data_IF_497357927480
#
_entry.id   IF_497357927480
#
_cell.length_a   1.000
_cell.length_b   1.000
_cell.length_c   1.000
_cell.angle_alpha   90.00
_cell.angle_beta   90.00
_cell.angle_gamma   90.00
#
_symmetry.space_group_name_H-M   'P 1'
#
loop_
_entity.id
_entity.type
_entity.pdbx_description
1 polymer ?
#
# COMPACT_ATOMS: atom_id res chain seq x y z
N UNK A 1 9.12 11.65 3.77
CA UNK A 1 10.09 12.20 5.18
C UNK A 1 9.74 13.88 4.60
N UNK A 2 9.72 14.14 3.15
CA UNK A 2 9.12 15.76 2.83
C UNK A 2 7.99 16.18 3.67
N UNK A 3 7.48 15.48 4.07
CA UNK A 3 5.82 15.96 5.08
C UNK A 3 6.12 16.31 6.31
N UNK A 4 6.92 16.11 7.17
CA UNK A 4 6.73 16.26 8.61
C UNK A 4 7.72 17.74 8.52
N UNK A 5 8.66 18.12 7.46
CA UNK A 5 9.02 19.42 7.69
C UNK A 5 7.71 20.60 7.60
N UNK A 6 6.57 20.43 7.70
CA UNK A 6 5.51 21.11 7.23
C UNK A 6 5.27 21.17 8.59
N UNK A 7 5.14 20.87 9.60
CA UNK A 7 4.40 20.37 10.94
C UNK A 7 5.10 21.23 12.06
N UNK A 8 5.09 22.73 11.67
CA UNK A 8 5.98 23.49 12.61
C UNK A 8 6.20 23.02 14.15
N UNK A 9 6.43 22.07 14.39
CA UNK A 9 6.88 21.22 16.11
C UNK A 9 8.17 20.81 16.28
N UNK A 10 9.29 22.31 15.77
CA UNK A 10 10.96 21.62 15.86
C UNK A 10 11.65 21.32 17.20
N UNK A 11 11.06 21.65 18.50
CA UNK A 11 11.43 21.58 19.77
C UNK A 11 10.76 20.48 20.54
N UNK A 12 9.66 20.04 20.50
CA UNK A 12 8.98 19.01 20.78
C UNK A 12 9.61 17.37 20.23
N UNK A 13 9.86 17.37 19.00
CA UNK A 13 10.69 16.54 17.88
C UNK A 13 11.81 15.80 18.35
N UNK A 14 12.95 17.38 18.38
CA UNK A 14 14.12 16.88 18.69
C UNK A 14 14.30 16.29 20.20
N UNK A 15 13.64 17.13 21.44
CA UNK A 15 13.83 16.68 22.52
C UNK A 15 13.05 14.83 22.81
N UNK A 16 12.20 14.67 21.77
CA UNK A 16 11.81 13.42 21.46
C UNK A 16 12.38 12.28 20.64
N UNK A 17 13.39 12.55 19.78
CA UNK A 17 14.67 12.31 19.13
C UNK A 17 15.35 11.95 20.61
N UNK A 18 16.01 12.81 21.13
CA UNK A 18 16.69 12.90 22.14
C UNK A 18 16.63 11.43 23.26
N UNK A 19 15.44 11.92 23.52
CA UNK A 19 14.97 11.15 24.65
C UNK A 19 15.06 9.48 24.02
N UNK A 20 14.65 9.22 23.01
CA UNK A 20 14.34 7.80 22.10
C UNK A 20 15.92 7.36 21.97
N UNK A 21 17.10 8.25 21.43
CA UNK A 21 18.44 7.78 21.28
C UNK A 21 19.02 7.28 22.60
N UNK A 22 18.65 8.30 24.44
CA UNK A 22 19.19 7.69 25.50
C UNK A 22 18.66 6.58 26.15
N UNK A 23 16.90 6.06 25.73
CA UNK A 23 16.38 5.00 25.78
C UNK A 23 17.02 3.86 25.06
N UNK A 24 17.10 4.12 24.18
CA UNK A 24 17.04 2.71 22.95
C UNK A 24 18.44 2.92 22.11
N UNK A 25 19.27 3.58 22.35
CA UNK A 25 20.71 3.52 21.58
C UNK A 25 19.89 3.72 20.23
N UNK A 26 21.36 3.58 19.58
CA UNK A 26 21.53 4.27 17.72
C UNK A 26 20.67 2.74 17.09
N UNK A 27 20.14 1.90 17.83
CA UNK A 27 19.43 0.68 16.92
C UNK A 27 19.19 -0.21 17.64
N UNK A 28 18.69 -1.71 16.64
CA UNK A 28 18.19 -3.05 17.36
C UNK A 28 19.21 -3.59 16.88
N UNK A 29 19.83 -3.22 16.55
CA UNK A 29 21.23 -4.21 15.71
C UNK A 29 20.69 -5.68 15.49
N UNK A 30 19.54 -5.81 14.96
CA UNK A 30 18.65 -7.41 14.95
C UNK A 30 17.47 -6.76 14.05
N UNK A 31 17.39 -7.77 12.75
CA UNK A 31 16.07 -8.10 12.10
C UNK A 31 15.24 -8.11 13.18
N UNK A 32 13.53 -7.94 12.62
CA UNK A 32 12.26 -8.12 13.34
C UNK A 32 12.28 -9.45 13.92
N UNK A 33 12.72 -10.62 12.87
CA UNK A 33 11.98 -11.75 13.41
C UNK A 33 13.36 -12.54 14.38
N UNK A 34 14.42 -11.79 14.57
CA UNK A 34 14.80 -11.67 16.19
C UNK A 34 14.97 -11.11 17.31
N UNK A 35 15.90 -10.86 17.79
CA UNK A 35 15.90 -9.44 18.90
C UNK A 35 16.35 -8.31 18.28
N UNK A 36 15.48 -8.56 17.16
CA UNK A 36 15.65 -6.72 16.13
C UNK A 36 14.33 -5.79 16.82
N UNK A 37 12.82 -7.02 17.29
CA UNK A 37 11.66 -5.75 17.71
C UNK A 37 11.61 -5.52 19.06
N UNK A 38 11.42 -4.37 19.17
CA UNK A 38 11.74 -3.31 20.42
C UNK A 38 10.55 -3.30 20.92
N UNK A 39 9.75 -2.25 21.90
CA UNK A 39 8.57 -1.97 22.29
C UNK A 39 7.99 -0.67 21.50
N UNK A 40 9.34 0.99 20.93
CA UNK A 40 8.40 1.32 20.15
C UNK A 40 8.50 1.60 18.85
N UNK A 41 8.57 0.16 18.13
CA UNK A 41 8.09 -0.42 17.07
C UNK A 41 6.83 -0.22 16.82
N UNK A 42 6.71 -1.50 17.96
CA UNK A 42 5.14 -1.89 18.14
C UNK A 42 3.98 -1.01 18.54
N UNK A 43 4.75 0.02 19.29
CA UNK A 43 3.64 1.71 19.77
C UNK A 43 4.03 2.35 18.32
N UNK A 44 4.62 2.23 17.51
CA UNK A 44 4.71 3.17 16.13
C UNK A 44 3.39 2.08 15.54
N UNK A 45 3.79 1.11 15.19
CA UNK A 45 2.99 0.08 14.37
C UNK A 45 1.16 0.24 14.77
N UNK A 46 0.94 0.19 16.35
CA UNK A 46 -0.14 0.18 16.50
C UNK A 46 -0.89 1.55 16.32
N UNK A 47 -0.13 2.89 16.24
CA UNK A 47 -0.37 4.24 15.74
C UNK A 47 -0.82 4.15 14.73
N UNK A 48 0.02 4.01 14.01
CA UNK A 48 -0.43 3.76 12.26
C UNK A 48 -1.44 3.16 12.16
N UNK A 49 -1.90 1.61 12.47
CA UNK A 49 -2.80 1.14 12.14
C UNK A 49 -4.28 2.00 12.65
N UNK A 50 -3.99 2.39 14.15
CA UNK A 50 -5.27 3.04 14.68
C UNK A 50 -5.52 4.31 13.95
N UNK A 51 -4.64 5.22 13.42
CA UNK A 51 -4.65 6.29 12.78
C UNK A 51 -5.63 5.94 11.28
N UNK A 52 -5.03 5.06 10.47
CA UNK A 52 -5.70 4.50 9.20
C UNK A 52 -6.91 3.72 9.74
N UNK A 53 -7.29 3.56 10.66
CA UNK A 53 -8.41 2.40 10.96
C UNK A 53 -8.21 0.74 10.12
N UNK A 54 -7.10 0.77 10.19
CA UNK A 54 -6.70 -0.85 9.84
C UNK A 54 -6.53 -1.79 10.88
N UNK A 55 -6.68 -3.01 11.16
CA UNK A 55 -6.78 -3.99 11.60
C UNK A 55 -5.36 -4.31 12.15
N UNK A 56 -4.14 -4.12 11.72
CA UNK A 56 -2.89 -4.50 11.91
C UNK A 56 -1.79 -3.34 10.96
N UNK A 57 -0.57 -2.74 11.54
CA UNK A 57 0.11 -2.23 10.48
C UNK A 57 1.90 -3.14 10.78
N UNK A 58 2.52 -3.02 9.80
CA UNK A 58 4.31 -3.50 9.97
C UNK A 58 4.99 -2.29 9.65
N UNK A 59 5.88 -2.08 10.10
CA UNK A 59 7.07 -0.89 9.44
C UNK A 59 7.78 -1.49 9.07
N UNK A 60 8.44 -0.82 7.62
CA UNK A 60 10.24 -1.00 6.73
C UNK A 60 10.62 0.15 7.12
N UNK A 61 12.45 -0.32 7.11
CA UNK A 61 13.18 0.93 7.31
C UNK A 61 13.44 1.77 6.31
N UNK A 62 12.23 1.64 5.00
CA UNK A 62 12.20 2.70 3.68
C UNK A 62 11.29 2.04 3.01
N UNK A 63 10.77 3.49 2.48
CA UNK A 63 9.42 3.42 1.50
C UNK A 63 9.36 2.33 0.51
N UNK A 64 10.91 2.51 -0.38
CA UNK A 64 10.68 2.07 -1.37
C UNK A 64 10.66 0.27 -1.36
N UNK A 65 11.39 0.07 0.31
CA UNK A 65 11.38 -1.52 0.64
C UNK A 65 10.10 -1.76 0.70
N UNK A 66 9.21 -1.31 1.23
CA UNK A 66 8.32 -1.82 1.71
C UNK A 66 7.32 -2.50 0.57
N UNK A 67 6.99 -1.83 -1.01
CA UNK A 67 6.25 -2.44 -1.96
C UNK A 67 6.97 -3.42 -2.71
N UNK A 68 8.20 -3.28 -2.61
CA UNK A 68 9.34 -4.36 -3.26
C UNK A 68 9.32 -5.33 -2.63
N UNK A 69 8.57 -5.39 -0.64
CA UNK A 69 8.61 -7.00 -0.36
C UNK A 69 7.25 -6.78 -0.08
N UNK A 70 6.07 -6.29 0.18
CA UNK A 70 4.79 -6.55 0.08
C UNK A 70 4.14 -7.21 -1.05
N UNK A 71 4.78 -6.97 -2.31
CA UNK A 71 4.29 -7.52 -3.14
C UNK A 71 4.76 -9.19 -3.42
N UNK A 72 5.91 -9.18 -3.57
CA UNK A 72 6.30 -10.91 -2.98
C UNK A 72 5.54 -12.02 -1.97
N UNK A 73 5.34 -10.65 -1.07
CA UNK A 73 4.98 -11.49 0.39
C UNK A 73 3.51 -12.18 -0.25
N UNK A 74 2.92 -11.29 -0.92
CA UNK A 74 1.30 -11.79 -1.22
C UNK A 74 0.98 -12.82 -2.78
N UNK A 75 2.02 -12.47 -3.38
CA UNK A 75 1.91 -12.74 -4.51
C UNK A 75 3.00 -13.74 -5.23
N UNK A 76 3.03 -14.83 -5.51
CA UNK A 76 3.81 -15.33 -6.18
C UNK A 76 3.54 -16.28 -7.82
N UNK A 77 4.64 -16.88 -7.92
CA UNK A 77 4.15 -17.72 -9.29
C UNK A 77 3.07 -18.23 -9.34
N UNK A 78 2.41 -18.25 -10.50
CA UNK A 78 0.60 -18.29 -10.79
C UNK A 78 -0.27 -17.89 -10.27
N UNK A 79 -0.14 -16.68 -9.47
CA UNK A 79 -0.95 -15.71 -9.40
C UNK A 79 -1.07 -14.93 -10.71
N UNK A 80 -2.29 -14.07 -10.65
CA UNK A 80 -2.78 -13.20 -11.71
C UNK A 80 -2.58 -11.67 -10.62
N UNK A 81 -1.44 -10.78 -11.48
CA UNK A 81 -1.79 -9.32 -11.38
C UNK A 81 -2.03 -8.44 -12.20
N UNK A 82 -3.19 -7.84 -12.06
CA UNK A 82 -3.62 -6.67 -12.81
C UNK A 82 -3.06 -5.36 -12.35
N UNK A 83 -1.88 -4.42 -12.72
CA UNK A 83 -1.72 -3.70 -12.34
C UNK A 83 -1.74 -2.37 -13.76
N UNK A 84 -2.12 -0.88 -13.01
CA UNK A 84 -1.83 0.34 -13.64
C UNK A 84 -0.38 0.26 -14.84
N UNK A 85 -0.66 0.98 -15.74
CA UNK A 85 0.56 0.94 -16.82
C UNK A 85 1.16 2.37 -16.37
N UNK A 86 0.75 3.31 -15.46
CA UNK A 86 1.55 4.68 -15.03
C UNK A 86 1.68 4.18 -13.92
N UNK A 87 1.65 3.27 -13.28
CA UNK A 87 2.39 2.93 -12.07
C UNK A 87 4.64 2.62 -11.69
N UNK A 88 4.46 3.87 -10.95
CA UNK A 88 6.03 4.25 -10.44
C UNK A 88 7.12 2.65 -10.56
N UNK A 89 8.24 3.52 -10.57
CA UNK A 89 9.07 2.48 -10.53
C UNK A 89 9.47 1.20 -9.46
N UNK A 90 9.20 2.04 -8.18
CA UNK A 90 8.89 0.93 -7.15
C UNK A 90 8.46 -0.18 -7.12
N UNK A 91 6.66 0.07 -7.58
CA UNK A 91 5.78 -0.64 -7.55
C UNK A 91 6.16 -1.44 -8.57
N UNK A 92 6.88 -1.38 -10.05
CA UNK A 92 7.31 -2.36 -11.26
C UNK A 92 8.23 -3.73 -10.51
N UNK A 93 9.27 -2.68 -9.76
CA UNK A 93 10.09 -3.91 -9.55
C UNK A 93 9.40 -4.95 -8.45
N UNK A 94 8.89 -4.09 -7.44
CA UNK A 94 7.87 -5.41 -6.90
C UNK A 94 7.11 -6.14 -7.78
N UNK A 95 6.40 -5.98 -8.79
CA UNK A 95 5.62 -6.78 -9.70
C UNK A 95 6.71 -7.72 -10.17
N UNK A 96 7.61 -7.46 -11.04
CA UNK A 96 8.86 -8.36 -11.42
C UNK A 96 9.45 -9.25 -10.33
N UNK A 97 9.71 -9.07 -9.35
CA UNK A 97 10.60 -9.56 -8.27
C UNK A 97 9.56 -10.56 -7.66
N UNK A 98 7.85 -10.76 -8.09
CA UNK A 98 6.88 -11.53 -7.44
C UNK A 98 6.59 -12.90 -8.45
N UNK A 99 7.25 -12.66 -9.75
CA UNK A 99 7.12 -13.74 -10.76
C UNK A 99 5.92 -14.24 -11.34
N UNK A 100 4.77 -13.34 -10.82
CA UNK A 100 3.36 -13.56 -11.10
C UNK A 100 3.17 -13.28 -12.28
N UNK A 101 2.25 -13.76 -13.05
CA UNK A 101 1.53 -12.98 -14.64
C UNK A 101 1.30 -11.84 -14.37
N UNK A 102 1.93 -10.96 -14.65
CA UNK A 102 1.55 -9.34 -14.58
C UNK A 102 0.31 -9.07 -16.24
N UNK A 103 -0.45 -8.36 -15.43
CA UNK A 103 -1.12 -8.00 -17.10
C UNK A 103 -1.58 -6.65 -16.83
N UNK A 104 -1.34 -5.21 -17.78
CA UNK A 104 -1.33 -4.05 -17.63
C UNK A 104 -3.10 -3.68 -17.87
N UNK A 105 -3.82 -2.82 -17.69
CA UNK A 105 -4.30 -1.68 -18.02
C UNK A 105 -3.82 -0.45 -18.03
N UNK A 106 -4.88 0.31 -18.80
CA UNK A 106 -4.53 1.74 -19.22
C UNK A 106 -4.43 2.70 -18.10
N UNK A 107 -3.28 3.55 -17.88
CA UNK A 107 -3.54 4.55 -17.17
C UNK A 107 -4.28 5.17 -16.99
N UNK A 108 -5.33 4.92 -15.22
CA UNK A 108 -6.55 5.24 -14.92
C UNK A 108 -7.51 5.35 -15.91
N UNK A 109 -7.98 4.26 -16.99
CA UNK A 109 -8.43 4.04 -17.28
C UNK A 109 -9.89 2.50 -16.57
N UNK A 110 -10.85 2.48 -16.19
CA UNK A 110 -11.82 2.06 -15.61
C UNK A 110 -12.19 1.21 -16.54
N UNK A 111 -12.48 1.37 -17.89
CA UNK A 111 -12.78 0.56 -19.00
C UNK A 111 -12.06 -0.18 -19.63
N UNK A 112 -10.63 0.05 -19.57
CA UNK A 112 -9.74 -0.86 -19.58
C UNK A 112 -9.26 -1.96 -18.64
N UNK A 113 -9.78 -1.25 -17.61
CA UNK A 113 -9.31 -1.96 -16.38
C UNK A 113 -10.62 -3.18 -16.12
N UNK A 114 -11.49 -2.56 -16.17
CA UNK A 114 -12.52 -3.58 -16.63
C UNK A 114 -12.61 -5.01 -17.74
N UNK A 115 -12.85 -4.41 -18.77
CA UNK A 115 -12.49 -5.38 -19.97
C UNK A 115 -11.19 -6.10 -19.74
N UNK A 116 -10.10 -5.81 -18.85
CA UNK A 116 -8.65 -6.87 -18.94
C UNK A 116 -9.82 -7.63 -17.48
N UNK A 117 -10.14 -7.26 -16.62
CA UNK A 117 -10.89 -7.86 -15.72
C UNK A 117 -11.64 -9.01 -15.75
N UNK A 118 -12.92 -8.43 -17.08
CA UNK A 118 -13.45 -9.56 -18.13
C UNK A 118 -12.88 -10.87 -18.57
N UNK A 119 -11.78 -10.82 -19.49
CA UNK A 119 -11.18 -11.20 -20.09
C UNK A 119 -10.49 -12.27 -19.50
N UNK A 120 -9.86 -12.13 -18.03
CA UNK A 120 -9.07 -12.75 -16.89
C UNK A 120 -10.11 -13.82 -16.45
N UNK A 121 -11.52 -13.50 -15.68
CA UNK A 121 -12.59 -14.12 -15.53
C UNK A 121 -13.39 -15.17 -16.19
N UNK A 122 -13.70 -14.59 -17.56
CA UNK A 122 -14.29 -14.99 -18.73
C UNK A 122 -14.19 -17.07 -18.70
N UNK A 123 -15.12 -17.91 -18.37
CA UNK A 123 -15.18 -19.26 -18.85
C UNK A 123 -13.89 -19.57 -18.22
N UNK A 124 -13.35 -19.32 -17.21
CA UNK A 124 -11.78 -19.86 -16.75
C UNK A 124 -12.24 -20.30 -15.40
N UNK A 125 -13.06 -21.92 -15.06
CA UNK A 125 -13.27 -22.36 -13.49
C UNK A 125 -11.93 -22.82 -12.86
N UNK A 126 -10.93 -22.63 -13.47
CA UNK A 126 -9.56 -22.52 -12.73
C UNK A 126 -9.00 -20.95 -12.01
N UNK A 127 -9.31 -20.44 -12.75
CA UNK A 127 -9.05 -18.66 -12.35
C UNK A 127 -9.52 -18.22 -10.72
N UNK A 128 -11.13 -19.11 -10.26
CA UNK A 128 -11.57 -19.25 -9.11
C UNK A 128 -10.64 -19.84 -8.03
N UNK A 129 -10.15 -20.43 -8.75
CA UNK A 129 -8.78 -21.17 -7.73
C UNK A 129 -7.29 -20.51 -7.80
N UNK A 130 -7.33 -19.77 -8.35
CA UNK A 130 -6.18 -18.68 -8.41
C UNK A 130 -5.91 -17.10 -7.86
N UNK A 131 -5.23 -16.79 -6.95
CA UNK A 131 -5.17 -15.34 -5.76
C UNK A 131 -5.04 -14.60 -7.21
N UNK A 132 -5.84 -13.20 -6.97
CA UNK A 132 -6.22 -12.36 -8.25
C UNK A 132 -5.72 -10.90 -7.46
N UNK A 133 -5.69 -9.83 -8.76
CA UNK A 133 -5.21 -9.09 -7.71
C UNK A 133 -4.85 -7.69 -8.49
N UNK A 134 -5.39 -6.27 -8.23
CA UNK A 134 -5.14 -5.12 -8.76
C UNK A 134 -4.58 -4.42 -8.10
N UNK A 135 -3.56 -4.30 -8.49
CA UNK A 135 -2.28 -2.62 -8.48
C UNK A 135 -2.29 -1.81 -8.59
N UNK A 136 -2.65 -0.52 -7.41
CA UNK A 136 -2.61 1.06 -8.56
C UNK A 136 -1.54 1.75 -7.51
N UNK A 137 -1.26 2.78 -7.82
CA UNK A 137 -1.13 4.04 -6.92
C UNK A 137 -2.57 4.72 -6.36
N UNK A 138 -1.92 5.52 -5.30
CA UNK A 138 -3.50 6.02 -4.74
C UNK A 138 -3.45 8.03 -5.55
N UNK A 139 -1.96 8.32 -5.30
CA UNK A 139 -1.62 9.58 -6.49
C UNK A 139 -0.16 8.81 -7.15
N UNK A 140 -0.56 8.75 -8.26
CA UNK A 140 0.49 8.13 -8.80
C UNK A 140 1.60 9.29 -9.25
N UNK A 141 3.09 8.80 -8.58
CA UNK A 141 4.25 9.59 -8.53
C UNK A 141 4.67 10.44 -10.02
N UNK A 142 4.15 9.39 -10.90
CA UNK A 142 4.59 10.24 -12.25
C UNK A 142 3.73 10.87 -12.76
N UNK A 143 2.65 11.35 -12.65
CA UNK A 143 1.25 11.66 -13.43
C UNK A 143 0.96 13.24 -12.35
N UNK A 144 0.47 12.45 -10.68
CA UNK A 144 0.09 13.50 -9.99
C UNK A 144 -1.50 13.11 -10.09
N UNK A 145 -1.82 12.49 -10.93
CA UNK A 145 -2.99 12.12 -11.33
C UNK A 145 -3.77 10.93 -9.67
N UNK A 146 -5.17 10.97 -9.20
CA UNK A 146 -5.81 10.25 -8.04
C UNK A 146 -5.89 9.25 -9.03
N UNK A 147 -6.11 7.81 -8.32
CA UNK A 147 -6.77 7.09 -8.73
C UNK A 147 -8.14 7.17 -7.95
N UNK A 148 -9.02 6.16 -9.17
CA UNK A 148 -10.93 5.91 -8.73
C UNK A 148 -11.28 5.07 -8.14
N UNK A 149 -10.74 5.23 -6.75
CA UNK A 149 -11.27 4.07 -6.33
C UNK A 149 -11.98 3.61 -5.97
N UNK A 150 -13.42 4.16 -5.71
CA UNK A 150 -14.65 3.85 -5.98
C UNK A 150 -14.88 2.88 -6.90
N UNK A 151 -14.77 2.91 -8.18
CA UNK A 151 -14.82 2.39 -9.22
C UNK A 151 -13.77 0.99 -9.05
N UNK A 152 -12.44 1.45 -9.09
CA UNK A 152 -11.64 -0.01 -8.43
C UNK A 152 -12.19 -0.78 -7.42
N UNK A 153 -12.98 -0.54 -6.42
CA UNK A 153 -13.47 -1.06 -5.09
C UNK A 153 -14.89 -2.05 -5.77
N UNK A 154 -15.37 -1.23 -7.02
CA UNK A 154 -16.93 -1.64 -7.27
C UNK A 154 -16.73 -2.83 -8.57
N UNK A 155 -15.17 -2.32 -8.90
CA UNK A 155 -14.78 -3.60 -10.08
C UNK A 155 -14.17 -5.14 -9.04
N UNK A 156 -13.16 -4.77 -8.07
CA UNK A 156 -12.78 -5.69 -7.44
C UNK A 156 -13.59 -6.44 -7.27
N UNK A 157 -14.85 -6.21 -6.63
CA UNK A 157 -15.71 -6.83 -5.81
C UNK A 157 -16.73 -7.69 -6.97
N UNK A 158 -17.04 -6.82 -8.29
CA UNK A 158 -17.79 -7.38 -9.45
C UNK A 158 -17.20 -9.08 -9.68
N UNK A 159 -15.51 -8.85 -9.93
CA UNK A 159 -14.82 -9.78 -10.63
C UNK A 159 -14.08 -10.66 -9.65
N UNK A 160 -13.91 -10.56 -8.21
CA UNK A 160 -13.77 -11.26 -6.73
C UNK A 160 -11.46 -10.96 -7.35
N UNK A 161 -11.03 -9.60 -7.05
CA UNK A 161 -10.12 -9.07 -7.22
C UNK A 161 -10.02 -8.38 -5.79
N UNK A 162 -8.42 -9.05 -5.01
CA UNK A 162 -8.07 -8.20 -4.26
C UNK A 162 -7.24 -6.93 -4.67
N UNK A 163 -6.97 -5.75 -3.99
CA UNK A 163 -6.29 -5.21 -3.81
C UNK A 163 -5.01 -4.18 -3.27
N UNK A 164 -4.14 -3.68 -3.93
CA UNK A 164 -3.03 -3.65 -2.88
C UNK A 164 -3.51 -2.03 -3.66
N UNK A 165 -3.01 -0.89 -2.76
CA UNK A 165 -3.12 0.41 -3.17
C UNK A 165 -1.95 1.04 -2.80
N UNK A 166 -0.57 1.72 -3.24
CA UNK A 166 0.48 2.45 -2.54
C UNK A 166 -0.31 3.46 -2.48
N UNK A 167 0.18 4.18 -0.95
CA UNK A 167 0.05 5.40 -0.86
C UNK A 167 0.62 6.35 -0.55
N UNK A 168 2.07 6.04 -0.90
CA UNK A 168 2.92 6.95 -0.45
C UNK A 168 3.04 8.66 -0.45
N UNK A 169 2.10 8.71 -1.27
CA UNK A 169 1.58 10.41 -1.50
C UNK A 169 0.32 10.78 -1.26
N UNK A 170 -0.26 10.02 -0.70
CA UNK A 170 -1.70 10.45 -0.17
C UNK A 170 -1.51 10.34 1.18
N UNK A 171 -0.85 9.40 1.74
CA UNK A 171 -1.06 9.61 3.30
C UNK A 171 -0.55 11.03 3.82
N UNK A 172 -1.37 11.37 4.97
CA UNK A 172 -1.00 12.75 5.49
C UNK A 172 -1.46 13.66 4.52
N UNK A 173 -2.27 13.71 3.08
CA UNK A 173 -2.35 14.79 2.09
C UNK A 173 -4.10 14.25 1.92
N UNK A 174 -4.19 13.18 1.43
CA UNK A 174 -5.73 12.87 1.03
C UNK A 174 -6.74 13.00 2.21
N UNK A 175 -8.27 13.09 2.31
CA UNK A 175 -9.18 12.40 3.18
C UNK A 175 -9.02 13.88 3.72
N UNK A 176 -10.25 13.89 5.11
CA UNK A 176 -10.58 14.84 6.05
C UNK A 176 -9.27 14.77 6.96
N UNK A 177 -9.06 14.09 6.92
CA UNK A 177 -7.89 13.70 8.66
C UNK A 177 -6.41 12.98 7.82
N UNK A 178 -6.39 12.97 6.69
CA UNK A 178 -5.18 12.82 5.98
C UNK A 178 -4.94 11.20 6.54
N UNK A 179 -6.02 10.48 6.16
CA UNK A 179 -6.12 9.34 6.26
C UNK A 179 -5.35 8.22 5.02
N UNK A 180 -6.04 9.06 4.18
CA UNK A 180 -5.20 8.68 2.10
C UNK A 180 -6.20 8.39 1.77
N UNK A 181 -6.31 7.80 0.44
CA UNK A 181 -7.24 7.71 -0.85
C UNK A 181 -9.04 7.28 -0.41
N UNK A 182 -8.56 5.96 0.24
CA UNK A 182 -10.13 5.71 1.13
C UNK A 182 -10.81 6.54 1.96
N UNK A 183 -10.36 7.33 2.87
CA UNK A 183 -11.15 8.14 3.38
C UNK A 183 -11.64 9.60 2.04
N UNK A 184 -10.80 9.57 1.47
CA UNK A 184 -11.05 10.93 0.15
C UNK A 184 -12.22 10.01 -0.34
N UNK A 185 -12.54 8.92 -0.47
CA UNK A 185 -13.50 8.09 -1.47
C UNK A 185 -14.78 8.08 -0.90
N UNK A 186 -14.40 7.79 0.67
CA UNK A 186 -15.23 7.32 1.61
C UNK A 186 -15.81 5.62 1.61
N UNK A 187 -14.82 5.29 1.17
CA UNK A 187 -13.97 4.09 1.02
C UNK A 187 -13.81 3.02 2.55
N UNK A 188 -14.79 2.20 2.82
CA UNK A 188 -14.43 1.76 4.69
C UNK A 188 -13.42 0.62 4.33
N UNK A 189 -12.22 1.06 5.37
CA UNK A 189 -10.62 0.08 4.97
C UNK A 189 -11.23 -1.92 6.01
N UNK A 190 -12.48 -1.34 6.44
CA UNK A 190 -12.52 -2.98 7.15
C UNK A 190 -14.16 -3.19 6.63
N UNK A 191 -14.68 -4.60 6.77
CA UNK A 191 -15.65 -4.44 6.35
C UNK A 191 -16.53 -4.94 7.69
N UNK A 192 -16.54 -4.25 8.82
CA UNK A 192 -16.91 -4.08 10.05
C UNK A 192 -18.06 -2.33 9.41
N UNK A 193 -19.71 -2.96 9.61
CA UNK A 193 -20.07 -2.00 10.02
C UNK A 193 -20.89 -2.32 11.53
#
# INVERSE_FOLDING_TARGET
MYFLKYLNKANDFQDSCISSLEKYGVGSCGPRGFYGTIDVHLDCESKIAKFLGTPDSILYSYGISTIFSVIPAFYKKGDIIVADEGVHWAVQNGLHLSRSTVVYFKHNDMASLASTLEKLTRGNKRAEKIRRYIVVESIYQNSGQIAPLDEIVRLKEKYRFHVILEESHSFGVLGKSGCGLAEHYGVPLTNEA
#
